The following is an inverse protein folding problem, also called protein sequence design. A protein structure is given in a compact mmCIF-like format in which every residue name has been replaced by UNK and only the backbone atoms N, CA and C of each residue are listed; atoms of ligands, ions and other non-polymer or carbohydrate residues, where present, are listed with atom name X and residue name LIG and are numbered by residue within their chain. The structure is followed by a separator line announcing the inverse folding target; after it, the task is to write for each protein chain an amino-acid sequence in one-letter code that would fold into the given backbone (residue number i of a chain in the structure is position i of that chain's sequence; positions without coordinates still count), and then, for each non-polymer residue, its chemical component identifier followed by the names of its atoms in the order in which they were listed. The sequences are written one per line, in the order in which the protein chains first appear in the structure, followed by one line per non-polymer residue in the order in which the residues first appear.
data_IF_928408760566
#
_entry.id   IF_928408760566
#
_cell.length_a   1.000
_cell.length_b   1.000
_cell.length_c   1.000
_cell.angle_alpha   90.00
_cell.angle_beta   90.00
_cell.angle_gamma   90.00
#
_symmetry.space_group_name_H-M   'P 1'
#
loop_
_entity.id
_entity.type
_entity.pdbx_description
1 polymer ?
#
# COMPACT_ATOMS: atom_id res chain seq x y z
N UNK A 1 12.49 -16.54 -4.00
CA UNK A 1 11.19 -16.58 -4.37
C UNK A 1 10.31 -16.60 -3.90
N UNK A 2 9.65 -16.79 -2.62
CA UNK A 2 8.54 -16.97 -1.92
C UNK A 2 7.84 -15.38 -1.76
N UNK A 3 8.92 -14.62 -1.25
CA UNK A 3 8.43 -13.36 -0.68
C UNK A 3 8.47 -11.94 -1.92
N UNK A 4 8.88 -12.41 -3.16
CA UNK A 4 8.87 -12.08 -4.60
C UNK A 4 7.03 -12.15 -4.95
N UNK A 5 7.16 -13.41 -4.77
CA UNK A 5 5.30 -13.72 -5.12
C UNK A 5 4.73 -13.35 -4.45
N UNK A 6 4.81 -12.87 -3.05
CA UNK A 6 3.91 -12.89 -2.25
C UNK A 6 4.06 -11.13 -2.28
N UNK A 7 5.12 -10.22 -2.30
CA UNK A 7 4.41 -8.76 -2.92
C UNK A 7 4.16 -8.16 -4.10
N UNK A 8 4.77 -9.28 -5.61
CA UNK A 8 4.25 -8.62 -6.88
C UNK A 8 2.54 -8.97 -6.70
N UNK A 9 1.94 -10.39 -5.91
CA UNK A 9 0.43 -10.80 -6.08
C UNK A 9 -0.16 -9.57 -5.61
N UNK A 10 0.24 -9.59 -3.77
CA UNK A 10 -0.61 -8.29 -2.93
C UNK A 10 -0.06 -6.72 -3.75
N UNK A 11 0.92 -6.89 -4.28
CA UNK A 11 0.94 -5.39 -4.94
C UNK A 11 -0.23 -4.88 -5.75
N UNK A 12 -0.39 -6.15 -6.72
CA UNK A 12 -1.42 -5.78 -7.80
C UNK A 12 -2.81 -5.80 -7.54
N UNK A 13 -2.76 -6.80 -6.13
CA UNK A 13 -4.29 -6.28 -5.42
C UNK A 13 -4.88 -5.32 -5.47
N UNK A 14 -3.32 -5.03 -4.48
CA UNK A 14 -3.45 -3.30 -3.60
C UNK A 14 -3.32 -2.41 -4.94
N UNK A 15 -3.22 -2.20 -6.27
CA UNK A 15 -3.28 -1.01 -7.06
C UNK A 15 -5.01 -1.40 -7.25
N UNK A 16 -5.31 -2.23 -7.40
CA UNK A 16 -6.68 -2.62 -7.36
C UNK A 16 -7.64 -1.59 -6.64
N UNK A 17 -7.31 -0.90 -5.62
CA UNK A 17 -7.89 -0.35 -4.69
C UNK A 17 -8.49 -0.96 -3.79
N UNK A 18 -8.56 -2.46 -3.73
CA UNK A 18 -8.49 -3.16 -1.81
C UNK A 18 -7.69 -3.14 -0.69
N UNK A 19 -6.70 -2.51 -1.23
CA UNK A 19 -5.48 -2.40 -0.09
C UNK A 19 -4.86 -3.93 -0.37
N UNK A 20 -3.34 -3.84 -0.73
CA UNK A 20 -2.63 -5.11 -0.75
C UNK A 20 -2.15 -6.15 0.87
N UNK A 21 -2.50 -4.70 1.72
CA UNK A 21 -2.11 -5.37 3.00
C UNK A 21 -3.21 -6.50 3.56
N UNK A 22 -4.26 -6.67 2.77
CA UNK A 22 -5.41 -7.83 3.44
C UNK A 22 -4.75 -9.19 3.01
N UNK A 23 -3.90 -9.32 1.83
CA UNK A 23 -3.16 -10.21 1.47
C UNK A 23 -1.67 -10.78 1.76
N UNK A 24 -1.49 -9.34 1.73
CA UNK A 24 0.61 -9.03 2.25
C UNK A 24 0.63 -9.77 3.85
N UNK A 25 -0.15 -8.83 4.50
CA UNK A 25 -0.09 -9.57 6.28
C UNK A 25 -0.33 -10.87 6.60
N UNK A 26 -1.30 -11.45 5.93
CA UNK A 26 -1.66 -13.33 6.31
C UNK A 26 -0.36 -14.06 5.48
N UNK A 27 0.41 -13.27 4.59
CA UNK A 27 1.15 -14.20 3.21
C UNK A 27 2.45 -14.01 4.10
N UNK A 28 3.18 -13.32 4.76
CA UNK A 28 4.05 -12.59 5.29
C UNK A 28 4.02 -13.49 6.85
N UNK A 29 3.21 -13.82 7.50
CA UNK A 29 2.64 -14.58 8.62
C UNK A 29 2.48 -15.74 8.22
N UNK A 30 1.99 -16.32 7.73
CA UNK A 30 1.59 -17.62 7.70
C UNK A 30 2.72 -18.34 6.65
N UNK A 31 3.06 -17.73 5.77
CA UNK A 31 3.99 -19.03 4.61
C UNK A 31 5.75 -17.89 4.85
N UNK A 32 5.66 -17.02 5.37
CA UNK A 32 7.21 -16.30 5.72
C UNK A 32 7.67 -16.37 7.64
N UNK A 33 6.77 -16.69 8.34
CA UNK A 33 7.17 -16.82 9.47
C UNK A 33 7.16 -15.58 10.36
N UNK A 34 7.03 -14.33 9.56
CA UNK A 34 7.27 -12.61 9.94
C UNK A 34 6.17 -12.43 10.92
N UNK A 35 6.82 -12.01 12.23
CA UNK A 35 6.09 -11.32 13.58
C UNK A 35 4.80 -10.43 12.36
N UNK A 36 3.69 -10.23 13.06
CA UNK A 36 2.41 -9.61 12.73
C UNK A 36 3.32 -7.94 13.16
N UNK A 37 3.88 -7.68 14.04
CA UNK A 37 3.89 -6.25 13.70
C UNK A 37 5.38 -5.85 12.84
N UNK A 38 5.99 -6.84 12.61
CA UNK A 38 6.87 -6.36 11.07
C UNK A 38 6.52 -6.67 9.70
N UNK A 39 5.32 -7.23 9.89
CA UNK A 39 4.23 -7.62 8.55
C UNK A 39 3.45 -6.23 8.30
N UNK A 40 3.13 -5.55 9.71
CA UNK A 40 2.25 -5.02 9.54
C UNK A 40 2.94 -3.43 9.09
N UNK A 41 4.22 -3.24 9.51
CA UNK A 41 5.27 -2.12 8.79
C UNK A 41 5.69 -2.32 7.72
N UNK A 42 6.31 -3.68 7.14
CA UNK A 42 6.36 -3.89 6.15
C UNK A 42 5.16 -3.32 4.80
N UNK A 43 4.36 -3.58 5.67
CA UNK A 43 2.26 -3.18 4.68
C UNK A 43 2.74 -1.81 4.67
N UNK A 44 2.79 -1.24 5.69
CA UNK A 44 2.36 0.26 5.57
C UNK A 44 3.78 1.22 4.81
N UNK A 45 4.57 0.62 4.79
CA UNK A 45 6.23 0.95 4.15
C UNK A 45 5.55 0.62 2.57
N UNK A 46 4.87 -0.33 2.27
CA UNK A 46 4.65 -0.81 0.88
C UNK A 46 3.90 0.37 0.34
N UNK A 47 3.18 0.87 1.33
CA UNK A 47 2.04 1.90 0.35
C UNK A 47 2.76 3.04 -0.05
N UNK A 48 3.86 3.44 0.31
CA UNK A 48 4.25 4.99 0.06
C UNK A 48 4.51 4.94 -1.50
N UNK A 49 5.31 3.71 -2.00
CA UNK A 49 5.10 4.63 -3.13
C UNK A 49 4.32 3.96 -4.40
N UNK A 50 3.15 3.31 -4.27
CA UNK A 50 1.47 3.22 -4.53
C UNK A 50 0.72 4.91 -4.48
N UNK A 51 1.12 5.32 -2.70
CA UNK A 51 0.20 6.71 -2.37
C UNK A 51 0.74 7.90 -3.37
N UNK A 52 2.82 7.63 -4.07
CA UNK A 52 2.98 8.72 -4.20
C UNK A 52 2.43 8.80 -6.06
N UNK A 53 2.26 7.32 -6.56
CA UNK A 53 2.15 7.57 -7.55
C UNK A 53 0.60 8.16 -7.89
N UNK A 54 -0.37 7.34 -7.05
CA UNK A 54 -1.68 7.71 -7.22
C UNK A 54 -1.79 9.23 -6.71
N UNK A 55 -1.04 10.06 -5.29
CA UNK A 55 -1.35 11.31 -5.51
C UNK A 55 -1.02 11.83 -6.85
N UNK A 56 0.24 11.55 -7.21
CA UNK A 56 0.76 12.47 -8.54
C UNK A 56 -0.35 12.41 -9.80
N UNK A 57 -1.14 11.50 -9.79
CA UNK A 57 -1.90 11.35 -10.64
C UNK A 57 -3.24 12.18 -10.66
N UNK A 58 -3.67 11.59 -9.41
CA UNK A 58 -4.91 12.75 -8.97
C UNK A 58 -4.57 14.06 -9.33
N UNK A 59 -3.39 14.49 -8.79
CA UNK A 59 -3.04 15.81 -8.87
C UNK A 59 -3.31 16.70 -10.30
N UNK A 60 -2.58 15.68 -11.46
CA UNK A 60 -2.08 15.95 -12.78
C UNK A 60 -4.36 15.96 -13.44
N UNK A 61 -5.28 15.07 -12.89
CA UNK A 61 -6.31 15.09 -13.04
C UNK A 61 -7.17 16.38 -12.17
N UNK A 62 -6.65 17.19 -11.67
CA UNK A 62 -7.59 18.14 -10.76
C UNK A 62 -8.50 16.65 -9.55
N UNK A 63 -8.27 16.41 -9.36
CA UNK A 63 -9.16 15.62 -8.47
C UNK A 63 -8.77 15.18 -7.06
N UNK A 64 -8.01 16.25 -6.06
CA UNK A 64 -8.06 16.73 -5.09
C UNK A 64 -8.12 17.84 -4.90
N UNK A 65 -8.90 17.79 -3.53
CA UNK A 65 -10.02 19.04 -3.01
C UNK A 65 -8.10 19.81 -2.13
N UNK A 66 -7.30 20.15 -2.81
CA UNK A 66 -6.20 20.99 -2.20
C UNK A 66 -6.03 21.98 -0.72
N UNK A 67 -8.27 22.52 -1.18
CA UNK A 67 -8.80 23.68 0.24
C UNK A 67 -8.90 22.80 1.35
N UNK A 68 -9.29 21.88 1.78
CA UNK A 68 -9.22 20.79 2.48
C UNK A 68 -8.21 20.51 3.51
N UNK A 69 -7.03 20.44 3.07
CA UNK A 69 -5.74 20.37 3.39
C UNK A 69 -5.17 21.91 4.20
N UNK A 70 -5.33 22.74 3.07
CA UNK A 70 -4.80 23.96 3.40
C UNK A 70 -5.58 24.65 4.45
N UNK A 71 -7.34 24.52 4.64
CA UNK A 71 -7.60 25.27 5.17
C UNK A 71 -7.83 24.72 6.77
N UNK A 72 -7.04 23.74 7.29
CA UNK A 72 -6.98 23.60 8.50
C UNK A 72 -5.99 23.69 9.15
N UNK A 73 -5.08 24.85 8.76
CA UNK A 73 -4.39 25.81 9.03
C UNK A 73 -5.02 26.79 10.19
#
# INVERSE_FOLDING_TARGET
MKLFIIGFLSGIIGGMGIGGGTILIPSLTIFANIEQHMAQSVNLLSFIPTATIALLYHLKQKNVVLNIILNYR
#
